data_IF_405392503496
#
_entry.id   IF_405392503496
#
_cell.length_a   1.000
_cell.length_b   1.000
_cell.length_c   1.000
_cell.angle_alpha   90.00
_cell.angle_beta   90.00
_cell.angle_gamma   90.00
#
_symmetry.space_group_name_H-M   'P 1'
#
loop_
_entity.id
_entity.type
_entity.pdbx_description
1 polymer ?
#
# COMPACT_ATOMS: atom_id res chain seq x y z
N UNK A 1 -2.92 39.77 7.55
CA UNK A 1 -2.60 38.32 8.30
C UNK A 1 -2.32 37.29 7.04
N UNK A 2 -1.37 36.90 7.08
CA UNK A 2 -1.23 35.59 6.20
C UNK A 2 -1.34 34.48 7.02
N UNK A 3 -2.89 33.72 6.56
CA UNK A 3 -3.12 32.65 7.46
C UNK A 3 -1.79 31.44 6.62
N UNK A 4 -0.98 31.16 8.11
CA UNK A 4 0.26 30.41 7.65
C UNK A 4 -0.66 28.94 7.97
N UNK A 5 0.23 28.18 6.76
CA UNK A 5 0.08 27.13 6.87
C UNK A 5 1.20 26.37 7.95
N UNK A 6 0.40 25.75 9.49
CA UNK A 6 1.46 25.34 10.33
C UNK A 6 1.20 23.44 10.37
N UNK A 7 2.40 23.26 10.39
CA UNK A 7 2.47 21.30 9.98
C UNK A 7 3.17 21.57 12.24
N UNK A 8 2.50 20.28 12.24
CA UNK A 8 2.89 19.33 13.64
C UNK A 8 4.02 18.36 12.70
N UNK A 9 5.12 19.01 13.09
CA UNK A 9 6.15 17.67 12.63
C UNK A 9 6.34 16.58 13.37
N UNK A 10 6.09 16.81 14.42
CA UNK A 10 6.31 15.62 16.02
C UNK A 10 5.13 14.41 14.77
N UNK A 11 4.19 14.73 14.68
CA UNK A 11 2.85 14.07 14.37
C UNK A 11 3.16 13.78 12.68
N UNK A 12 3.47 14.51 12.17
CA UNK A 12 4.21 14.09 10.40
C UNK A 12 5.09 13.11 10.65
N UNK A 13 6.21 12.98 11.91
CA UNK A 13 7.21 12.27 11.69
C UNK A 13 6.59 10.88 12.05
N UNK A 14 5.51 10.64 13.17
CA UNK A 14 4.81 9.76 13.99
C UNK A 14 4.12 9.18 12.38
N UNK A 15 3.47 9.65 11.90
CA UNK A 15 3.10 9.17 10.35
C UNK A 15 3.96 8.64 9.23
N UNK A 16 4.94 9.34 9.45
CA UNK A 16 5.82 8.79 8.17
C UNK A 16 6.87 7.51 8.56
N UNK A 17 7.19 7.62 10.41
CA UNK A 17 8.01 6.65 10.61
C UNK A 17 7.38 5.17 11.15
N UNK A 18 6.23 5.34 11.35
CA UNK A 18 5.13 4.68 12.07
C UNK A 18 4.25 3.65 11.59
N UNK A 19 3.12 4.90 11.08
CA UNK A 19 1.52 4.51 10.70
C UNK A 19 1.51 3.84 9.44
N UNK A 20 2.43 4.71 8.75
CA UNK A 20 2.51 4.26 6.85
C UNK A 20 3.33 3.20 6.93
N UNK A 21 4.39 2.86 7.59
CA UNK A 21 4.71 1.54 7.34
C UNK A 21 3.90 0.41 7.96
N UNK A 22 4.26 0.24 8.96
CA UNK A 22 2.76 -0.41 9.60
C UNK A 22 1.56 -0.91 8.28
N UNK A 23 0.61 0.42 8.28
CA UNK A 23 -0.20 0.30 7.35
C UNK A 23 0.49 -0.26 5.77
N UNK A 24 1.62 -0.69 5.30
CA UNK A 24 1.92 -0.99 4.12
C UNK A 24 2.05 -2.65 4.52
N UNK A 25 2.66 -2.57 5.75
CA UNK A 25 3.12 -4.61 5.92
C UNK A 25 1.67 -5.22 6.31
N UNK A 26 0.55 -4.11 6.87
CA UNK A 26 -0.99 -4.95 6.83
C UNK A 26 -1.57 -5.28 5.48
N UNK A 27 -0.90 -4.27 4.87
CA UNK A 27 -1.75 -4.30 3.52
C UNK A 27 -0.82 -5.30 2.28
N UNK A 28 0.18 -5.66 2.62
CA UNK A 28 0.99 -6.83 2.37
C UNK A 28 0.41 -8.66 2.40
N UNK A 29 0.27 -8.01 3.84
CA UNK A 29 0.07 -9.87 4.30
C UNK A 29 -0.92 -10.49 3.42
N UNK A 30 -2.33 -9.74 2.96
CA UNK A 30 -3.06 -10.81 2.00
C UNK A 30 -2.31 -11.49 0.84
N UNK A 31 -1.65 -10.66 0.43
CA UNK A 31 -0.85 -10.61 -1.37
C UNK A 31 -0.67 -12.48 -1.53
N UNK A 32 0.23 -12.82 -0.31
CA UNK A 32 0.37 -14.65 -0.24
C UNK A 32 -0.20 -15.32 -0.57
N UNK A 33 -1.81 -14.98 0.38
CA UNK A 33 -2.95 -15.82 0.20
C UNK A 33 -3.39 -15.80 -1.01
N UNK A 34 -3.87 -14.26 -1.44
CA UNK A 34 -4.32 -14.05 -3.06
C UNK A 34 -3.85 -15.28 -4.17
N UNK A 35 -2.45 -15.08 -4.18
CA UNK A 35 -1.54 -15.74 -5.04
C UNK A 35 -1.53 -17.36 -4.65
N UNK A 36 -1.91 -17.48 -3.59
CA UNK A 36 -1.79 -19.00 -3.80
C UNK A 36 -3.70 -19.53 -3.79
N UNK A 37 -4.71 -19.08 -4.01
CA UNK A 37 -6.07 -19.00 -3.92
C UNK A 37 -5.88 -19.01 -5.84
N UNK A 38 -4.93 -19.23 -6.33
CA UNK A 38 -5.05 -18.82 -7.36
C UNK A 38 -4.74 -20.40 -8.26
N UNK A 39 -4.32 -21.22 -7.22
CA UNK A 39 -3.64 -22.74 -8.27
C UNK A 39 -5.31 -23.88 -7.54
N UNK A 40 -6.31 -23.00 -7.87
CA UNK A 40 -7.28 -24.08 -8.35
C UNK A 40 -7.07 -25.25 -9.43
N UNK A 41 -6.59 -26.23 -9.20
CA UNK A 41 -6.00 -27.37 -10.35
C UNK A 41 -6.71 -27.62 -11.48
N UNK A 42 -6.57 -28.15 -12.41
CA UNK A 42 -7.80 -27.84 -13.41
C UNK A 42 -8.92 -29.07 -13.25
N UNK A 43 -9.84 -28.47 -13.45
CA UNK A 43 -11.37 -29.02 -13.93
C UNK A 43 -11.56 -29.89 -14.81
N UNK A 44 -11.05 -31.05 -14.93
CA UNK A 44 -11.07 -31.68 -15.64
C UNK A 44 -12.79 -32.33 -15.67
N UNK A 45 -13.48 -31.76 -17.06
CA UNK A 45 -14.67 -32.26 -17.74
C UNK A 45 -15.77 -31.28 -17.13
N UNK A 46 -15.37 -29.98 -16.79
CA UNK A 46 -16.70 -29.39 -16.74
C UNK A 46 -16.18 -27.71 -17.40
N UNK A 47 -16.83 -27.43 -18.42
CA UNK A 47 -16.56 -26.08 -19.51
C UNK A 47 -17.03 -24.85 -18.69
N UNK A 48 -17.98 -25.36 -17.53
CA UNK A 48 -18.51 -23.77 -17.04
C UNK A 48 -17.88 -23.67 -15.53
N UNK A 49 -17.61 -24.93 -15.18
CA UNK A 49 -16.60 -24.92 -13.38
C UNK A 49 -15.23 -24.70 -14.52
N UNK A 50 -14.39 -24.35 -15.44
CA UNK A 50 -13.55 -23.93 -15.78
C UNK A 50 -13.75 -22.57 -15.87
N UNK A 51 -14.61 -22.30 -16.66
CA UNK A 51 -14.83 -20.76 -17.20
C UNK A 51 -15.03 -19.50 -15.63
N UNK A 52 -15.54 -20.86 -14.42
CA UNK A 52 -15.66 -19.48 -13.33
C UNK A 52 -14.51 -19.40 -12.52
N UNK A 53 -13.34 -20.54 -12.60
CA UNK A 53 -12.24 -20.81 -12.14
C UNK A 53 -11.39 -19.93 -13.24
N UNK A 54 -11.44 -19.56 -14.12
CA UNK A 54 -10.60 -18.54 -14.76
C UNK A 54 -10.88 -17.62 -14.50
N UNK A 55 -12.10 -16.92 -14.41
CA UNK A 55 -13.08 -15.38 -13.70
C UNK A 55 -12.58 -15.02 -12.55
N UNK A 56 -12.23 -16.20 -11.82
CA UNK A 56 -12.18 -15.91 -10.18
C UNK A 56 -10.30 -16.48 -10.43
N UNK A 57 -9.57 -16.15 -11.01
CA UNK A 57 -8.29 -16.12 -11.07
C UNK A 57 -7.77 -15.13 -11.45
N UNK A 58 -8.54 -14.28 -12.32
CA UNK A 58 -8.32 -13.06 -12.88
C UNK A 58 -8.81 -11.58 -12.32
N UNK A 59 -9.89 -12.39 -11.31
CA UNK A 59 -9.86 -10.90 -9.89
C UNK A 59 -9.38 -11.27 -8.85
N UNK A 60 -8.43 -12.26 -8.80
CA UNK A 60 -7.66 -12.16 -7.61
C UNK A 60 -6.60 -11.72 -7.65
N UNK A 61 -5.95 -11.70 -9.09
CA UNK A 61 -4.86 -11.31 -10.17
C UNK A 61 -5.18 -9.85 -9.64
N UNK A 62 -6.14 -8.82 -10.58
CA UNK A 62 -6.43 -8.32 -10.42
C UNK A 62 -6.45 -7.52 -8.77
N UNK A 63 -7.45 -7.53 -7.80
CA UNK A 63 -7.10 -7.48 -6.65
C UNK A 63 -5.85 -7.48 -6.04
N UNK A 64 -4.92 -8.26 -6.36
CA UNK A 64 -3.34 -8.51 -5.75
C UNK A 64 -2.52 -7.28 -6.38
N UNK A 65 -3.06 -6.85 -8.20
CA UNK A 65 -2.12 -6.26 -8.36
C UNK A 65 -2.72 -5.06 -7.69
N UNK A 66 -3.79 -4.37 -7.12
CA UNK A 66 -4.06 -3.08 -6.67
C UNK A 66 -3.63 -3.07 -5.06
N UNK A 67 -3.60 -3.93 -4.47
CA UNK A 67 -2.90 -4.15 -3.43
C UNK A 67 -2.00 -3.58 -2.95
N UNK A 68 -0.98 -3.74 -4.14
CA UNK A 68 0.50 -4.03 -4.10
C UNK A 68 0.45 -2.39 -4.51
N UNK A 69 -0.04 -1.75 -5.57
CA UNK A 69 -0.28 -0.62 -6.04
C UNK A 69 -0.50 0.76 -4.73
N UNK A 70 -0.93 0.18 -3.73
CA UNK A 70 -1.69 0.47 -2.36
C UNK A 70 -0.42 0.76 -1.79
N UNK A 71 0.23 -0.62 -1.17
CA UNK A 71 1.66 -0.25 -0.91
C UNK A 71 2.48 0.57 -1.20
N UNK A 72 2.43 0.46 -2.58
CA UNK A 72 3.27 1.31 -3.27
C UNK A 72 3.32 2.84 -2.61
N UNK A 73 1.91 3.00 -3.15
CA UNK A 73 1.56 4.38 -3.04
C UNK A 73 1.74 4.72 -1.46
N UNK A 74 1.67 3.70 -0.20
CA UNK A 74 1.59 4.32 1.13
C UNK A 74 3.44 4.55 1.96
N UNK A 75 4.22 3.74 0.71
CA UNK A 75 5.63 3.77 1.00
C UNK A 75 6.14 4.88 0.26
N UNK A 76 5.62 5.46 -0.69
CA UNK A 76 6.19 6.89 -1.29
C UNK A 76 5.32 8.04 -0.72
N UNK A 77 4.33 7.86 0.14
CA UNK A 77 4.29 8.96 0.73
C UNK A 77 4.60 9.42 1.53
N UNK A 78 5.25 8.01 2.93
CA UNK A 78 5.78 7.89 3.87
C UNK A 78 7.55 8.55 3.64
N UNK A 79 8.11 8.36 2.65
CA UNK A 79 9.52 9.05 1.93
C UNK A 79 8.86 10.39 1.65
N UNK A 80 8.03 10.87 1.23
CA UNK A 80 7.51 12.36 1.09
C UNK A 80 7.29 12.81 1.99
N UNK A 81 6.83 12.57 3.29
CA UNK A 81 6.52 13.22 3.96
C UNK A 81 8.28 13.47 4.99
N UNK A 82 8.95 12.17 5.24
CA UNK A 82 10.13 12.35 5.82
C UNK A 82 11.43 13.41 4.45
N UNK A 83 10.48 13.71 3.87
CA UNK A 83 11.51 14.94 2.65
C UNK A 83 11.16 16.09 3.43
N UNK A 84 9.69 16.57 3.43
CA UNK A 84 8.91 17.08 3.68
C UNK A 84 9.39 18.07 4.96
N UNK A 85 9.41 16.99 6.09
CA UNK A 85 9.53 17.02 7.64
C UNK A 85 11.39 17.69 7.57
N UNK A 86 12.48 16.68 6.50
CA UNK A 86 13.64 17.61 6.50
C UNK A 86 13.93 19.06 6.33
N UNK A 87 13.21 19.00 5.43
CA UNK A 87 12.91 20.53 4.66
C UNK A 87 12.52 21.22 5.59
N UNK A 88 11.36 21.27 6.59
CA UNK A 88 11.08 21.99 7.79
C UNK A 88 12.13 22.31 8.58
N UNK A 89 12.83 21.08 9.40
CA UNK A 89 13.89 21.17 10.08
C UNK A 89 14.77 21.79 9.63
N UNK A 90 15.39 21.71 8.89
CA UNK A 90 16.30 22.57 8.00
C UNK A 90 16.23 24.21 8.08
N UNK A 91 14.73 24.35 7.55
CA UNK A 91 14.49 26.05 7.61
C UNK A 91 14.10 26.55 8.79
N UNK A 92 13.59 25.87 10.38
CA UNK A 92 14.01 25.64 11.20
C UNK A 92 15.18 26.06 12.21
N UNK A 93 16.32 25.57 11.55
CA UNK A 93 17.63 25.08 12.46
C UNK A 93 17.98 24.50 12.88
N UNK A 94 17.52 23.04 12.91
CA UNK A 94 17.09 21.83 13.62
C UNK A 94 18.26 20.91 12.44
N UNK A 95 18.84 21.49 11.37
CA UNK A 95 19.10 20.42 10.30
C UNK A 95 20.71 19.83 10.66
#
# INVERSE_FOLDING_TARGET
MTSGFGLQLNELDRLANQELPLLAEMMAEPIPALAALHDFGPTHNCPEASAVTRAHSAHLDLISSRQRQVCDAIDETASTLREIIALYRRADGQG
#
